data_IF_537069846250
#
_entry.id   IF_537069846250
#
_cell.length_a   1.000
_cell.length_b   1.000
_cell.length_c   1.000
_cell.angle_alpha   90.00
_cell.angle_beta   90.00
_cell.angle_gamma   90.00
#
_symmetry.space_group_name_H-M   'P 1'
#
loop_
_entity.id
_entity.type
_entity.pdbx_description
1 polymer ?
#
# COMPACT_ATOMS: atom_id res chain seq x y z
N UNK A 1 -8.46 -5.59 6.96
CA UNK A 1 -10.16 -4.96 6.71
C UNK A 1 -10.26 -5.89 5.40
N UNK A 2 -11.25 -5.52 4.90
CA UNK A 2 -11.98 -6.45 3.84
C UNK A 2 -12.75 -7.58 3.88
N UNK A 3 -12.90 -8.69 3.30
CA UNK A 3 -13.66 -9.97 2.89
C UNK A 3 -13.37 -10.70 4.38
N UNK A 4 -14.65 -10.37 5.20
CA UNK A 4 -14.65 -11.11 6.51
C UNK A 4 -13.89 -12.68 6.34
N UNK A 5 -12.79 -12.83 7.54
CA UNK A 5 -12.27 -14.27 7.11
C UNK A 5 -11.32 -14.72 6.38
N UNK A 6 -10.80 -13.84 4.93
CA UNK A 6 -10.30 -13.91 4.05
C UNK A 6 -8.97 -14.36 4.61
N UNK A 7 -8.24 -13.55 5.03
CA UNK A 7 -6.98 -13.99 5.43
C UNK A 7 -6.73 -15.22 6.35
N UNK A 8 -7.65 -16.20 6.81
CA UNK A 8 -7.51 -16.95 7.84
C UNK A 8 -7.30 -18.29 6.88
N UNK A 9 -8.07 -18.04 5.59
CA UNK A 9 -7.97 -19.08 4.63
C UNK A 9 -6.99 -19.17 3.95
N UNK A 10 -6.16 -17.89 3.99
CA UNK A 10 -5.44 -18.14 2.58
C UNK A 10 -3.76 -17.62 3.66
N UNK A 11 -3.87 -17.76 5.07
CA UNK A 11 -2.33 -17.79 5.66
C UNK A 11 -1.87 -19.10 5.69
N UNK A 12 -2.30 -20.13 5.30
CA UNK A 12 -2.27 -21.71 5.09
C UNK A 12 -1.02 -21.37 3.52
N UNK A 13 -1.34 -20.15 2.61
CA UNK A 13 -0.34 -20.64 1.27
C UNK A 13 0.75 -19.71 1.23
N UNK A 14 0.45 -18.80 2.12
CA UNK A 14 1.32 -17.49 2.93
C UNK A 14 3.03 -17.54 2.41
N UNK A 15 3.59 -17.20 2.31
CA UNK A 15 5.33 -17.12 2.30
C UNK A 15 5.82 -15.96 3.02
N UNK A 16 6.52 -15.91 3.91
CA UNK A 16 7.70 -14.92 4.93
C UNK A 16 8.63 -14.86 3.87
N UNK A 17 8.75 -13.98 3.07
CA UNK A 17 10.06 -13.47 2.55
C UNK A 17 10.07 -12.04 2.98
N UNK A 18 11.82 -11.61 3.03
CA UNK A 18 12.23 -10.46 2.80
C UNK A 18 11.32 -9.87 1.71
N UNK A 19 11.42 -8.26 1.74
CA UNK A 19 11.04 -7.79 0.52
C UNK A 19 12.61 -6.93 -0.35
N UNK A 20 13.18 -6.93 0.40
CA UNK A 20 14.57 -7.41 -0.27
C UNK A 20 15.16 -8.41 -0.98
N UNK A 21 14.77 -9.29 -0.43
CA UNK A 21 15.19 -10.73 -1.59
C UNK A 21 14.45 -10.86 -2.56
N UNK A 22 12.78 -10.47 -2.12
CA UNK A 22 12.04 -10.72 -3.25
C UNK A 22 12.53 -9.77 -4.38
N UNK A 23 12.76 -8.53 -4.06
CA UNK A 23 13.37 -7.12 -5.15
C UNK A 23 14.30 -7.60 -5.59
N UNK A 24 15.76 -8.29 -5.40
CA UNK A 24 16.60 -8.69 -6.20
C UNK A 24 16.56 -10.04 -6.69
N UNK A 25 15.47 -10.68 -6.37
CA UNK A 25 15.35 -12.18 -7.27
C UNK A 25 14.84 -11.66 -8.70
N UNK A 26 13.42 -11.19 -7.98
CA UNK A 26 11.95 -10.62 -9.41
C UNK A 26 12.62 -9.53 -10.08
N UNK A 27 13.36 -8.31 -9.27
CA UNK A 27 13.02 -7.30 -10.39
C UNK A 27 14.84 -6.62 -10.47
N UNK A 28 15.64 -7.94 -10.25
CA UNK A 28 17.24 -8.02 -10.55
C UNK A 28 17.73 -9.20 -11.51
N UNK A 29 17.63 -9.90 -11.04
CA UNK A 29 17.95 -11.52 -11.68
C UNK A 29 17.03 -12.47 -12.45
N UNK A 30 15.73 -12.38 -11.64
CA UNK A 30 14.98 -12.78 -13.28
C UNK A 30 14.70 -11.72 -14.23
N UNK A 31 14.50 -10.51 -13.93
CA UNK A 31 14.43 -9.35 -14.55
C UNK A 31 13.42 -9.53 -15.80
N UNK A 32 11.97 -10.00 -15.32
CA UNK A 32 11.05 -11.06 -16.70
C UNK A 32 10.61 -9.32 -17.29
N UNK A 33 9.93 -8.33 -16.48
CA UNK A 33 9.83 -6.74 -17.17
C UNK A 33 11.22 -5.79 -17.77
N UNK A 34 12.04 -6.59 -17.82
CA UNK A 34 13.65 -5.59 -18.25
C UNK A 34 13.50 -4.34 -17.80
N UNK A 35 12.98 -3.96 -16.56
CA UNK A 35 12.77 -2.78 -15.54
C UNK A 35 14.24 -3.04 -14.80
N UNK A 36 14.94 -3.66 -14.24
CA UNK A 36 15.57 -3.49 -13.26
C UNK A 36 15.28 -3.21 -12.02
N UNK A 37 14.36 -3.53 -11.89
CA UNK A 37 13.46 -2.93 -10.41
C UNK A 37 12.14 -4.04 -10.27
N UNK A 38 11.95 -3.93 -8.85
CA UNK A 38 10.63 -4.92 -8.92
C UNK A 38 9.87 -3.42 -8.47
N UNK A 39 8.79 -3.80 -8.98
CA UNK A 39 7.72 -2.19 -9.23
C UNK A 39 6.37 -3.21 -8.40
N UNK A 40 6.20 -2.05 -7.15
CA UNK A 40 4.81 -2.30 -6.10
C UNK A 40 3.93 -1.50 -6.31
N UNK A 41 2.99 -1.76 -6.19
CA UNK A 41 1.40 -1.02 -5.68
C UNK A 41 1.17 -0.66 -4.20
N UNK A 42 0.99 0.05 -3.65
CA UNK A 42 0.86 0.69 -2.81
C UNK A 42 -0.41 1.16 -2.17
N UNK A 43 -1.39 0.51 -1.56
CA UNK A 43 -2.75 1.51 -1.16
C UNK A 43 -2.59 2.99 -0.55
N UNK A 44 -3.00 3.75 -0.66
CA UNK A 44 -2.21 5.47 -0.06
C UNK A 44 -2.97 5.71 1.26
N UNK A 45 -4.37 5.28 1.47
CA UNK A 45 -5.44 5.19 2.60
C UNK A 45 -5.67 4.87 3.80
N UNK A 46 -6.05 3.32 3.63
CA UNK A 46 -5.69 2.43 4.51
C UNK A 46 -4.72 2.31 6.18
N UNK A 47 -3.88 3.73 5.86
CA UNK A 47 -2.54 3.54 6.55
C UNK A 47 -2.55 4.17 7.59
N UNK A 48 -3.75 4.66 8.47
CA UNK A 48 -4.31 5.58 9.50
C UNK A 48 -4.38 4.48 11.07
N UNK A 49 -4.07 2.92 11.14
CA UNK A 49 -4.09 2.57 12.03
C UNK A 49 -3.38 1.12 12.19
N UNK A 50 -2.38 0.87 13.50
CA UNK A 50 -2.24 0.06 13.48
C UNK A 50 -0.48 0.07 13.60
N UNK A 51 0.02 -0.96 14.42
CA UNK A 51 1.38 -0.65 14.85
C UNK A 51 2.56 -1.67 15.03
N UNK A 52 3.81 -1.18 14.56
CA UNK A 52 5.27 -2.05 15.04
C UNK A 52 5.64 -3.21 13.76
N UNK A 53 6.13 -2.77 12.79
CA UNK A 53 6.84 -3.09 11.39
C UNK A 53 7.23 -2.15 10.19
N UNK A 54 8.41 -2.44 10.12
CA UNK A 54 8.99 -1.79 8.92
C UNK A 54 8.14 -1.37 7.89
N UNK A 55 7.21 -2.21 7.77
CA UNK A 55 6.13 -1.95 6.72
C UNK A 55 5.20 -1.22 7.29
N UNK A 56 4.65 -1.19 8.22
CA UNK A 56 3.83 -0.64 9.26
C UNK A 56 4.17 1.45 9.53
N UNK A 57 5.16 1.23 9.03
CA UNK A 57 5.89 2.33 9.15
C UNK A 57 5.69 3.59 7.92
N UNK A 58 4.85 3.09 6.63
CA UNK A 58 4.48 4.18 5.78
C UNK A 58 2.73 4.59 6.00
N UNK A 59 2.34 3.66 7.23
CA UNK A 59 1.06 3.84 7.84
C UNK A 59 0.55 5.13 8.55
N UNK A 60 1.42 4.92 9.32
CA UNK A 60 1.21 5.85 10.91
C UNK A 60 1.06 7.58 10.59
N UNK A 61 2.11 7.93 9.56
CA UNK A 61 2.43 9.17 9.67
C UNK A 61 1.62 10.44 9.06
N UNK A 62 1.15 9.90 7.68
CA UNK A 62 0.21 11.06 6.92
C UNK A 62 -0.82 10.98 7.89
N UNK A 63 -1.73 10.60 9.04
CA UNK A 63 -2.51 10.67 10.02
C UNK A 63 -1.96 11.54 10.93
N UNK A 64 -0.57 11.58 11.82
CA UNK A 64 0.19 12.60 12.44
C UNK A 64 -0.15 13.65 12.16
N UNK A 65 0.40 13.87 10.65
CA UNK A 65 -0.05 15.18 10.06
C UNK A 65 -1.24 15.48 9.97
N UNK A 66 -1.94 14.38 10.02
CA UNK A 66 -3.70 15.08 10.15
C UNK A 66 -4.16 15.70 11.18
N UNK A 67 -3.98 14.68 12.29
CA UNK A 67 -4.11 15.10 13.75
C UNK A 67 -3.62 16.37 14.61
N UNK A 68 -2.46 16.31 13.99
CA UNK A 68 -1.48 17.30 13.94
C UNK A 68 -2.17 18.85 13.97
N UNK A 69 -2.82 19.21 14.77
CA UNK A 69 -3.88 20.88 14.65
C UNK A 69 -2.39 21.71 15.09
N UNK A 70 -1.80 21.28 16.07
CA UNK A 70 -0.94 22.11 16.57
C UNK A 70 0.31 21.43 16.73
N UNK A 71 1.86 21.66 15.59
CA UNK A 71 2.97 21.43 15.87
C UNK A 71 3.73 20.31 15.34
N UNK A 72 3.16 19.30 15.69
CA UNK A 72 3.20 17.70 15.37
C UNK A 72 3.66 17.04 14.04
N UNK A 73 3.58 17.83 12.93
CA UNK A 73 3.66 17.65 11.82
C UNK A 73 4.88 17.71 11.02
N UNK A 74 5.46 18.13 11.95
CA UNK A 74 7.50 17.55 11.46
C UNK A 74 7.72 16.18 12.03
N UNK A 75 7.22 15.76 13.19
CA UNK A 75 7.94 14.24 13.50
C UNK A 75 6.90 13.12 12.31
N UNK A 76 5.49 13.42 11.88
CA UNK A 76 4.87 13.04 11.10
C UNK A 76 6.04 12.79 9.13
N UNK A 77 6.09 13.85 8.83
CA UNK A 77 7.08 14.22 7.71
C UNK A 77 8.13 13.53 7.76
N UNK A 78 8.97 13.54 9.09
CA UNK A 78 10.16 12.79 9.25
C UNK A 78 10.00 11.38 9.13
N UNK A 79 8.99 11.29 9.51
CA UNK A 79 8.95 9.49 9.42
C UNK A 79 8.70 9.10 8.19
N UNK A 80 7.62 9.67 7.48
CA UNK A 80 7.46 9.36 5.87
C UNK A 80 8.81 9.56 4.98
N UNK A 81 9.67 10.61 5.39
CA UNK A 81 10.51 10.32 4.66
C UNK A 81 11.72 9.45 5.15
N UNK A 82 12.01 8.81 6.18
CA UNK A 82 12.77 7.91 6.75
C UNK A 82 12.22 6.06 5.76
N UNK A 83 10.97 6.37 6.04
CA UNK A 83 10.39 5.37 5.00
C UNK A 83 10.56 5.38 3.55
N UNK A 84 10.38 6.89 3.14
CA UNK A 84 10.73 6.51 1.61
C UNK A 84 12.31 6.42 1.36
N UNK A 85 13.27 7.10 2.58
CA UNK A 85 14.31 6.98 2.45
C UNK A 85 15.07 5.25 2.50
N UNK A 86 14.31 4.53 3.67
CA UNK A 86 14.07 3.12 3.74
C UNK A 86 13.83 2.45 2.21
N UNK A 87 12.21 2.55 1.99
CA UNK A 87 12.33 2.23 0.70
C UNK A 87 13.36 2.53 -0.64
N UNK A 88 13.71 3.24 -1.07
CA UNK A 88 14.97 3.63 -1.82
C UNK A 88 15.88 3.05 -1.84
N UNK A 89 16.37 2.52 -0.53
CA UNK A 89 17.54 1.73 -0.62
C UNK A 89 17.57 0.20 -1.17
N UNK A 90 15.94 -0.13 -1.21
CA UNK A 90 15.92 -1.40 -2.09
C UNK A 90 15.67 -1.21 -3.85
N UNK A 91 15.73 -2.10 -3.88
CA UNK A 91 15.80 -1.81 -6.34
C UNK A 91 14.34 -2.63 -6.37
N UNK A 92 13.34 -1.54 -5.57
CA UNK A 92 11.73 -1.13 -6.08
C UNK A 92 11.66 -0.06 -6.23
N UNK A 93 10.65 0.00 -7.42
CA UNK A 93 10.04 1.20 -7.87
C UNK A 93 8.50 1.33 -7.30
N UNK A 94 8.29 1.85 -6.40
CA UNK A 94 6.97 2.02 -5.45
C UNK A 94 6.23 3.33 -6.29
N UNK A 95 4.83 2.78 -6.57
CA UNK A 95 3.44 3.49 -7.13
C UNK A 95 2.29 3.74 -5.93
N UNK A 96 2.21 4.87 -5.73
CA UNK A 96 1.22 4.63 -4.45
C UNK A 96 -0.11 5.55 -4.77
N UNK A 97 -0.96 5.08 -4.89
CA UNK A 97 -2.09 4.92 -5.08
C UNK A 97 -3.08 5.57 -4.26
N UNK A 98 -4.09 6.53 -4.31
CA UNK A 98 -4.64 7.12 -2.88
C UNK A 98 -6.11 6.60 -3.41
N UNK A 99 -7.02 6.92 -2.91
CA UNK A 99 -8.54 6.83 -3.35
C UNK A 99 -9.04 8.23 -3.64
N UNK A 100 -9.74 8.06 -4.83
CA UNK A 100 -9.97 9.46 -5.20
C UNK A 100 -12.23 9.31 -4.84
N UNK A 101 -12.38 10.66 -5.84
CA UNK A 101 -13.42 11.17 -5.44
C UNK A 101 -14.72 9.84 -5.89
N UNK A 102 -14.49 9.08 -6.62
CA UNK A 102 -15.35 7.87 -6.84
C UNK A 102 -15.76 6.85 -6.03
N UNK A 103 -14.66 6.93 -4.98
CA UNK A 103 -15.28 5.68 -3.84
C UNK A 103 -16.47 5.88 -2.99
N UNK A 104 -16.83 4.69 -3.26
CA UNK A 104 -18.37 4.54 -2.56
C UNK A 104 -18.18 4.88 -1.25
N UNK A 105 -19.04 5.82 -0.40
CA UNK A 105 -18.93 6.19 1.04
C UNK A 105 -19.58 4.97 1.50
N UNK A 106 -19.96 3.79 1.08
CA UNK A 106 -20.08 2.45 2.24
C UNK A 106 -19.44 1.27 1.42
N UNK A 107 -18.75 0.36 2.68
CA UNK A 107 -18.23 -0.06 2.11
C UNK A 107 -18.15 -1.39 3.16
N UNK A 108 -18.60 -3.11 3.13
CA UNK A 108 -18.65 -4.09 3.47
C UNK A 108 -20.03 -3.49 4.90
N UNK A 109 -20.68 -2.63 4.44
CA UNK A 109 -21.33 -1.69 5.71
C UNK A 109 -21.07 -0.88 6.36
N UNK A 110 -19.49 -0.85 6.06
CA UNK A 110 -18.75 0.44 6.81
C UNK A 110 -18.99 1.61 6.38
N UNK A 111 -19.48 2.93 6.91
CA UNK A 111 -18.88 3.80 6.50
C UNK A 111 -18.11 4.26 5.88
N UNK A 112 -17.83 4.96 5.22
CA UNK A 112 -16.26 5.58 5.27
C UNK A 112 -16.04 7.12 5.20
N UNK A 113 -15.34 8.24 5.85
CA UNK A 113 -14.82 9.45 5.41
C UNK A 113 -14.06 9.55 4.74
N UNK A 114 -14.16 10.34 3.65
CA UNK A 114 -12.51 10.81 3.30
C UNK A 114 -12.05 11.58 4.15
N UNK A 115 -10.71 11.42 4.58
CA UNK A 115 -9.60 12.00 5.05
C UNK A 115 -8.79 12.85 4.18
N UNK A 116 -9.14 14.43 4.46
CA UNK A 116 -8.84 15.78 4.03
C UNK A 116 -7.47 15.89 3.90
N UNK A 117 -6.59 14.90 3.72
CA UNK A 117 -5.41 15.24 3.94
C UNK A 117 -4.63 16.42 2.51
N UNK A 118 -3.99 17.29 2.95
CA UNK A 118 -3.48 18.25 1.60
C UNK A 118 -2.45 17.95 1.20
N UNK A 119 -1.68 17.23 1.53
CA UNK A 119 -0.82 16.39 1.13
C UNK A 119 -1.27 14.83 -0.11
N UNK A 120 -2.09 14.65 0.61
CA UNK A 120 -2.79 13.75 -1.08
C UNK A 120 -3.73 14.40 -1.72
N UNK A 121 -4.43 15.43 -1.61
CA UNK A 121 -4.86 16.55 -2.37
C UNK A 121 -3.62 16.49 -3.65
N UNK A 122 -2.52 16.71 -3.57
CA UNK A 122 -1.40 17.13 -4.52
C UNK A 122 -0.69 15.93 -5.20
N UNK A 123 -1.54 14.55 -4.83
CA UNK A 123 -0.97 13.29 -4.97
C UNK A 123 -1.89 12.44 -6.60
N UNK A 124 -1.65 11.81 -7.08
CA UNK A 124 -2.29 11.27 -8.28
C UNK A 124 -3.42 10.37 -7.33
N UNK A 125 -4.94 9.78 -7.85
CA UNK A 125 -5.60 9.76 -7.44
C UNK A 125 -6.47 8.51 -8.07
N UNK A 126 -6.77 7.06 -7.81
CA UNK A 126 -7.60 6.53 -8.10
C UNK A 126 -8.83 7.20 -8.83
N UNK A 127 -9.53 7.11 -9.96
CA UNK A 127 -11.01 7.80 -9.93
C UNK A 127 -12.22 6.65 -9.14
N UNK A 128 -11.75 5.85 -8.23
CA UNK A 128 -12.52 5.16 -7.26
C UNK A 128 -11.52 4.74 -5.96
N UNK A 129 -11.90 3.26 -5.98
CA UNK A 129 -11.25 3.01 -5.05
C UNK A 129 -9.76 2.39 -5.02
N UNK A 130 -8.69 2.72 -4.16
CA UNK A 130 -7.20 2.69 -5.02
C UNK A 130 -6.82 0.93 -4.98
N UNK A 131 -7.46 0.12 -4.53
CA UNK A 131 -7.86 -1.17 -4.06
C UNK A 131 -7.76 -2.00 -5.66
N UNK A 132 -8.82 -0.82 -6.04
CA UNK A 132 -9.31 -1.80 -7.53
C UNK A 132 -8.16 -1.02 -8.59
N UNK A 133 -8.29 0.22 -8.42
CA UNK A 133 -6.98 0.29 -9.49
C UNK A 133 -5.56 0.34 -9.11
N UNK A 134 -5.28 -0.13 -8.01
CA UNK A 134 -4.17 -1.14 -7.89
C UNK A 134 -4.30 -2.74 -8.88
N UNK A 135 -5.46 -3.23 -8.08
CA UNK A 135 -5.61 -4.89 -8.73
C UNK A 135 -6.13 -4.51 -10.34
N UNK A 136 -5.76 -2.87 -10.95
CA UNK A 136 -6.10 -2.63 -12.62
C UNK A 136 -4.57 -2.69 -13.14
N UNK A 137 -4.10 -2.02 -12.07
CA UNK A 137 -2.12 -1.95 -12.34
C UNK A 137 -2.06 -3.52 -12.39
N UNK A 138 -1.74 -4.46 -11.72
CA UNK A 138 -1.12 -5.58 -11.32
C UNK A 138 -2.06 -6.37 -12.83
N UNK A 139 -3.07 -6.03 -13.17
CA UNK A 139 -3.66 -7.03 -14.19
C UNK A 139 -3.14 -6.22 -16.11
N UNK A 140 -2.62 -5.05 -15.41
CA UNK A 140 -1.96 -4.40 -16.80
C UNK A 140 -0.57 -4.65 -16.68
N UNK A 141 -0.14 -5.50 -16.34
CA UNK A 141 1.46 -5.73 -15.58
C UNK A 141 2.04 -4.84 -15.22
N UNK A 142 1.65 -3.28 -14.82
CA UNK A 142 2.19 -2.23 -14.48
C UNK A 142 2.75 -2.22 -13.52
N UNK A 143 2.13 -3.17 -12.36
CA UNK A 143 3.44 -3.67 -11.24
C UNK A 143 3.71 -4.82 -10.86
N UNK A 144 4.27 -5.29 -10.09
CA UNK A 144 4.42 -6.90 -10.15
C UNK A 144 4.00 -7.07 -8.57
N UNK A 145 3.55 -6.20 -7.71
CA UNK A 145 2.89 -6.79 -6.42
C UNK A 145 2.35 -5.73 -6.20
N UNK A 146 1.08 -6.16 -4.99
CA UNK A 146 0.16 -4.68 -3.97
C UNK A 146 0.72 -5.15 -2.78
N UNK A 147 1.08 -4.18 -2.69
CA UNK A 147 1.59 -3.99 -0.42
C UNK A 147 0.44 -3.30 -0.33
N UNK A 148 -0.67 -4.02 0.61
CA UNK A 148 -1.45 -4.08 1.39
C UNK A 148 -2.26 -4.49 2.31
N UNK A 149 -2.45 -4.19 3.52
CA UNK A 149 -3.14 -4.66 4.47
C UNK A 149 -4.92 -5.22 4.36
N UNK A 150 -5.46 -4.62 3.32
CA UNK A 150 -6.95 -5.06 2.89
C UNK A 150 -6.46 -6.14 1.84
N UNK A 151 -7.67 -7.32 2.00
CA UNK A 151 -7.80 -8.28 1.12
C UNK A 151 -8.60 -7.87 -0.10
N UNK A 152 -9.24 -7.32 0.02
CA UNK A 152 -9.95 -6.69 -1.09
C UNK A 152 -9.47 -6.71 -2.58
N UNK A 153 -8.64 -6.65 -2.71
CA UNK A 153 -7.32 -6.46 -4.04
C UNK A 153 -7.07 -8.14 -4.46
N UNK A 154 -7.35 -9.15 -3.54
CA UNK A 154 -7.52 -10.00 -3.65
C UNK A 154 -8.91 -10.79 -4.52
N UNK A 155 -9.99 -10.41 -3.67
CA UNK A 155 -11.07 -10.04 -4.51
C UNK A 155 -11.77 -9.92 -5.32
N UNK A 156 -10.34 -8.39 -6.17
CA UNK A 156 -10.65 -8.29 -7.28
C UNK A 156 -9.78 -9.19 -8.76
N UNK A 157 -9.07 -9.74 -7.83
CA UNK A 157 -8.04 -10.41 -8.90
C UNK A 157 -6.49 -10.80 -9.08
N UNK A 158 -5.86 -9.79 -7.97
CA UNK A 158 -4.49 -9.44 -7.58
C UNK A 158 -3.39 -10.73 -7.39
N UNK A 159 -3.00 -10.65 -8.26
CA UNK A 159 -2.07 -11.86 -8.34
C UNK A 159 -0.94 -12.40 -7.03
N UNK A 160 -0.12 -11.08 -6.67
CA UNK A 160 0.50 -11.04 -5.73
C UNK A 160 0.41 -10.18 -5.06
N UNK A 161 0.45 -10.41 -3.58
CA UNK A 161 0.05 -9.86 -2.44
C UNK A 161 1.09 -9.82 -1.58
N UNK A 162 1.71 -8.49 -1.21
CA UNK A 162 2.60 -8.19 0.20
C UNK A 162 1.85 -8.05 0.91
N UNK A 163 1.66 -8.55 2.47
CA UNK A 163 1.22 -7.98 3.86
C UNK A 163 1.72 -8.44 4.56
N UNK A 164 2.12 -7.08 6.01
CA UNK A 164 2.72 -7.78 6.60
C UNK A 164 1.81 -8.61 7.58
N UNK A 165 1.92 -10.82 7.76
CA UNK A 165 1.37 -11.49 8.39
C UNK A 165 1.60 -10.98 9.67
N UNK A 166 0.77 -10.59 10.67
CA UNK A 166 0.84 -10.51 11.79
C UNK A 166 0.96 -12.14 12.62
#
# INVERSE_FOLDING_TARGET
MGANGLWEIIKAVAQIRSLLNLAMIEGLQINNRGLQTFVVGILGIFYLRFSNAIFISFSVQIYACLAARNGDQAGALETLFYQLFNLSRAPVTAVFVFDGPGRPNIKWGVQFTHPSVWLVAQMEQAPGEAEYELWYLDELGAIDAVITEDSDTLVFGAKCIICSLG
#
